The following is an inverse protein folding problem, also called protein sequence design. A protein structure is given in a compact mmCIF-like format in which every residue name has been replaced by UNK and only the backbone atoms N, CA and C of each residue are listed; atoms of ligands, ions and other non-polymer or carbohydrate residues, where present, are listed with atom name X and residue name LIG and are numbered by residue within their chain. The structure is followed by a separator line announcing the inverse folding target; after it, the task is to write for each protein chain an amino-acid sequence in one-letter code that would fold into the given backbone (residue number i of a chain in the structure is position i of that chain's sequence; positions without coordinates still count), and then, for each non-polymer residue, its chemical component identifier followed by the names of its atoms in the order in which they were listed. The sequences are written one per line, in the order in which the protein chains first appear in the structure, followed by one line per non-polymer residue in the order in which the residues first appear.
data_IF_948478311620
#
_entry.id   IF_948478311620
#
_cell.length_a   1.000
_cell.length_b   1.000
_cell.length_c   1.000
_cell.angle_alpha   90.00
_cell.angle_beta   90.00
_cell.angle_gamma   90.00
#
_symmetry.space_group_name_H-M   'P 1'
#
loop_
_entity.id
_entity.type
_entity.pdbx_description
1 polymer ?
#
# COMPACT_ATOMS: atom_id res chain seq x y z
N UNK A 1 -2.30 -0.52 26.79
CA UNK A 1 -1.55 0.59 25.87
C UNK A 1 -2.74 1.85 26.08
N UNK A 2 -2.46 3.01 26.35
CA UNK A 2 -2.74 4.07 25.58
C UNK A 2 -3.34 4.19 24.64
N UNK A 3 -4.69 5.00 23.75
CA UNK A 3 -4.81 5.21 22.22
C UNK A 3 -3.56 5.73 21.78
N UNK A 4 -3.56 6.90 22.36
CA UNK A 4 -2.18 7.21 21.82
C UNK A 4 -0.87 6.70 21.60
N UNK A 5 -0.50 5.93 22.46
CA UNK A 5 0.54 4.92 23.00
C UNK A 5 0.54 3.93 21.40
N UNK A 6 -0.85 2.83 21.28
CA UNK A 6 -1.00 2.59 20.18
C UNK A 6 -0.78 3.11 18.78
N UNK A 7 -1.70 4.52 18.84
CA UNK A 7 -1.71 5.19 17.29
C UNK A 7 -0.11 6.09 16.79
N UNK A 8 0.98 6.52 17.99
CA UNK A 8 2.58 6.33 17.98
C UNK A 8 3.17 5.16 16.85
N UNK A 9 2.64 4.01 18.07
CA UNK A 9 3.55 2.85 17.50
C UNK A 9 3.03 2.06 16.28
N UNK A 10 1.77 2.23 15.59
CA UNK A 10 1.40 2.49 14.55
C UNK A 10 1.90 2.92 13.07
N UNK A 11 2.04 4.43 13.52
CA UNK A 11 2.82 5.44 12.98
C UNK A 11 4.21 5.58 12.84
N UNK A 12 4.94 4.91 13.99
CA UNK A 12 6.42 4.34 13.83
C UNK A 12 6.76 3.33 12.98
N UNK A 13 5.82 2.16 13.38
CA UNK A 13 5.94 1.07 12.21
C UNK A 13 5.60 1.24 10.94
N UNK A 14 5.17 2.09 10.60
CA UNK A 14 4.59 2.35 9.36
C UNK A 14 5.67 3.38 8.36
N UNK A 15 6.46 4.27 9.36
CA UNK A 15 7.72 4.88 8.83
C UNK A 15 8.93 4.37 9.13
N UNK A 16 8.54 3.07 9.79
CA UNK A 16 10.28 2.48 10.16
C UNK A 16 10.43 1.30 9.08
N UNK A 17 8.76 0.37 9.25
CA UNK A 17 8.85 -1.08 8.45
C UNK A 17 8.68 -1.37 7.01
N UNK A 18 7.88 -0.02 6.76
CA UNK A 18 7.75 0.12 5.12
C UNK A 18 8.91 0.00 4.42
N UNK A 19 10.12 0.88 4.62
CA UNK A 19 11.17 0.89 4.05
C UNK A 19 12.16 -0.40 4.21
N UNK A 20 12.01 -0.75 5.31
CA UNK A 20 12.81 -1.98 5.75
C UNK A 20 12.54 -3.13 5.17
N UNK A 21 11.31 -3.27 4.45
CA UNK A 21 10.77 -4.61 4.20
C UNK A 21 11.05 -4.17 2.57
N UNK A 22 11.06 -3.02 1.96
CA UNK A 22 11.68 -2.87 0.79
C UNK A 22 12.77 -2.51 0.45
N UNK A 23 13.58 -2.24 1.09
CA UNK A 23 15.61 -2.96 1.47
C UNK A 23 15.54 -4.27 1.11
N UNK A 24 14.55 -5.38 2.28
CA UNK A 24 15.15 -6.73 2.47
C UNK A 24 14.52 -7.32 0.98
N UNK A 25 13.58 -6.95 0.56
CA UNK A 25 12.85 -7.42 -0.64
C UNK A 25 13.66 -7.28 -1.61
N UNK A 26 14.41 -5.98 -1.88
CA UNK A 26 15.45 -5.80 -2.95
C UNK A 26 16.76 -6.35 -2.95
N UNK A 27 16.94 -6.59 -1.71
CA UNK A 27 18.57 -7.23 -1.06
C UNK A 27 18.63 -8.47 -1.19
N UNK A 28 17.20 -9.63 -0.96
CA UNK A 28 17.26 -10.64 -0.92
C UNK A 28 16.43 -11.63 -1.86
N UNK A 29 15.38 -10.97 -2.56
CA UNK A 29 14.92 -11.27 -3.48
C UNK A 29 15.02 -11.03 -4.99
N UNK A 30 14.92 -9.40 -4.97
CA UNK A 30 15.45 -9.45 -6.23
C UNK A 30 16.85 -8.91 -6.85
N UNK A 31 18.23 -8.76 -5.68
CA UNK A 31 19.24 -9.27 -5.74
C UNK A 31 19.81 -10.74 -6.16
N UNK A 32 19.56 -11.24 -5.70
CA UNK A 32 19.66 -13.20 -6.18
C UNK A 32 18.57 -13.64 -7.43
N UNK A 33 17.31 -12.94 -7.47
CA UNK A 33 17.23 -13.61 -9.11
C UNK A 33 17.95 -12.88 -9.82
N UNK A 34 18.49 -11.58 -9.91
CA UNK A 34 19.02 -10.68 -11.05
C UNK A 34 20.58 -10.88 -10.53
N UNK A 35 20.84 -12.25 -9.89
CA UNK A 35 22.68 -12.46 -9.61
C UNK A 35 23.67 -11.42 -9.83
N UNK A 36 22.76 -10.27 -9.09
CA UNK A 36 23.42 -9.06 -8.45
C UNK A 36 24.37 -8.99 -7.64
N UNK A 37 25.57 -8.43 -7.45
CA UNK A 37 26.07 -8.18 -5.81
C UNK A 37 25.65 -7.36 -5.04
N UNK A 38 25.03 -7.11 -3.51
CA UNK A 38 24.43 -6.10 -3.26
C UNK A 38 25.23 -6.33 -1.76
N UNK A 39 25.51 -5.54 -1.18
CA UNK A 39 26.67 -5.03 -0.03
C UNK A 39 26.38 -5.91 0.86
N UNK A 40 26.60 -6.64 2.09
CA UNK A 40 26.28 -7.08 2.82
C UNK A 40 24.93 -6.43 3.70
N UNK A 41 25.72 -5.20 4.06
CA UNK A 41 24.79 -4.21 4.89
C UNK A 41 24.05 -3.07 4.32
N UNK A 42 24.34 -2.53 3.29
CA UNK A 42 23.95 -1.74 2.41
C UNK A 42 22.54 -2.09 2.10
N UNK A 43 22.40 -3.35 1.25
CA UNK A 43 21.05 -3.74 0.96
C UNK A 43 19.68 -3.50 1.54
N UNK A 44 19.80 -3.90 3.04
CA UNK A 44 18.32 -3.79 3.67
C UNK A 44 18.61 -2.01 4.27
N UNK A 45 19.49 -1.43 4.32
CA UNK A 45 19.60 -0.10 5.01
C UNK A 45 19.40 0.76 3.60
N UNK A 46 19.82 0.56 2.42
CA UNK A 46 19.56 1.18 1.35
C UNK A 46 18.41 2.24 1.39
N UNK A 47 17.30 1.58 1.34
CA UNK A 47 16.31 2.92 1.26
C UNK A 47 16.06 4.28 2.43
N UNK A 48 16.88 3.53 3.81
CA UNK A 48 17.19 5.11 4.64
C UNK A 48 18.30 5.79 4.43
N UNK A 49 18.74 5.16 3.52
CA UNK A 49 20.68 6.14 2.93
C UNK A 49 20.38 6.83 1.99
N UNK A 50 18.89 6.29 1.07
CA UNK A 50 18.46 6.99 -0.06
C UNK A 50 17.57 8.21 0.47
N UNK A 51 17.02 8.06 0.98
CA UNK A 51 16.38 9.21 1.92
C UNK A 51 17.03 10.42 2.63
N UNK A 52 18.22 10.09 3.18
CA UNK A 52 19.28 10.76 3.96
C UNK A 52 19.67 11.35 2.88
N UNK A 53 20.16 10.96 1.47
CA UNK A 53 20.74 11.51 0.43
C UNK A 53 20.04 12.44 -0.25
N UNK A 54 18.53 12.10 -0.47
CA UNK A 54 17.65 12.95 -0.47
C UNK A 54 17.17 14.21 0.54
N UNK A 55 17.23 13.84 1.27
CA UNK A 55 17.19 15.25 2.42
C UNK A 55 18.24 16.07 2.52
N UNK A 56 19.55 15.41 2.44
CA UNK A 56 20.37 16.12 2.17
C UNK A 56 20.84 17.24 0.75
N UNK A 57 20.07 17.18 -0.30
CA UNK A 57 19.95 17.66 -1.60
C UNK A 57 19.09 18.88 -1.36
N UNK A 58 19.32 19.84 -2.48
CA UNK A 58 18.79 20.89 -2.23
C UNK A 58 17.47 20.63 -3.30
N UNK A 59 16.59 21.55 -2.90
CA UNK A 59 15.43 21.44 -3.73
C UNK A 59 14.91 22.82 -4.67
N UNK A 60 14.83 21.77 -5.31
CA UNK A 60 15.05 22.15 -6.94
C UNK A 60 13.65 22.79 -6.98
N UNK A 61 13.43 23.91 -7.71
CA UNK A 61 11.96 24.15 -7.74
C UNK A 61 11.73 25.02 -9.39
N UNK A 62 11.01 23.91 -10.47
CA UNK A 62 10.94 23.60 -11.49
C UNK A 62 9.77 24.45 -11.93
N UNK A 63 9.01 25.61 -11.00
CA UNK A 63 8.10 26.43 -11.71
C UNK A 63 7.30 25.73 -11.15
N UNK A 64 6.81 24.80 -10.56
CA UNK A 64 5.28 23.94 -10.05
C UNK A 64 4.57 24.40 -9.26
N UNK A 65 3.61 25.06 -8.65
CA UNK A 65 3.04 25.98 -7.93
C UNK A 65 2.95 25.25 -6.61
N UNK A 66 2.08 26.14 -6.16
CA UNK A 66 2.09 25.39 -4.33
C UNK A 66 1.37 23.98 -4.37
N UNK A 67 0.27 23.54 -5.23
CA UNK A 67 0.17 21.94 -5.66
C UNK A 67 1.04 21.08 -5.19
N UNK A 68 2.17 21.51 -6.31
CA UNK A 68 2.90 20.09 -6.53
C UNK A 68 4.07 20.35 -5.18
N UNK A 69 4.28 21.56 -3.96
CA UNK A 69 5.04 22.14 -3.17
C UNK A 69 4.29 21.31 -1.81
N UNK A 70 2.69 20.95 -1.93
CA UNK A 70 2.01 20.13 -0.79
C UNK A 70 2.23 19.34 -1.13
N UNK A 71 1.96 18.26 -2.57
CA UNK A 71 1.73 17.09 -2.52
C UNK A 71 2.75 16.27 -1.91
N UNK A 72 3.24 15.98 -1.55
CA UNK A 72 4.41 14.94 -0.74
C UNK A 72 4.08 15.27 0.68
N UNK A 73 3.78 16.19 1.61
CA UNK A 73 3.43 16.18 2.62
C UNK A 73 2.27 15.93 2.98
N UNK A 74 1.19 16.01 1.65
CA UNK A 74 -0.41 15.57 1.80
C UNK A 74 -0.49 13.97 1.93
N UNK A 75 0.48 13.30 0.64
CA UNK A 75 0.98 12.23 0.64
C UNK A 75 1.13 11.47 2.14
N UNK A 76 2.16 11.71 2.36
CA UNK A 76 2.92 11.20 3.80
C UNK A 76 1.84 11.12 4.29
N UNK A 77 1.27 12.40 4.88
CA UNK A 77 0.03 12.70 6.51
C UNK A 77 -0.93 11.06 5.76
N UNK A 78 -1.87 11.82 4.46
CA UNK A 78 -2.39 10.61 4.45
C UNK A 78 -2.41 9.23 4.94
N UNK A 79 -1.21 8.82 4.19
CA UNK A 79 -0.57 7.27 4.17
C UNK A 79 -0.53 6.65 5.95
N UNK A 80 0.21 7.89 6.51
CA UNK A 80 -0.02 7.77 8.41
C UNK A 80 -1.31 8.20 8.83
N UNK A 81 -2.08 8.81 8.46
CA UNK A 81 -3.21 8.78 9.15
C UNK A 81 -4.21 7.63 8.68
N UNK A 82 -4.10 6.90 7.38
CA UNK A 82 -4.45 5.77 7.20
C UNK A 82 -3.89 4.31 8.29
N UNK A 83 -2.66 4.76 8.48
CA UNK A 83 -2.03 3.54 9.68
C UNK A 83 -2.67 3.55 10.88
N UNK A 84 -3.16 4.56 11.22
CA UNK A 84 -3.97 5.10 12.48
C UNK A 84 -5.38 4.07 12.55
N UNK A 85 -6.23 3.77 11.35
CA UNK A 85 -7.47 3.26 11.37
C UNK A 85 -6.96 1.71 10.85
N UNK A 86 -5.66 1.37 11.14
CA UNK A 86 -5.55 -0.28 10.44
C UNK A 86 -5.21 -0.76 11.96
N UNK A 87 -6.07 -2.22 12.36
CA UNK A 87 -5.93 -2.84 13.75
C UNK A 87 -4.59 -3.76 13.29
N UNK A 88 -3.51 -3.26 14.18
CA UNK A 88 -2.39 -4.31 14.17
C UNK A 88 -2.27 -5.87 14.84
N UNK A 89 -3.08 -5.66 16.08
CA UNK A 89 -3.24 -6.77 17.26
C UNK A 89 -4.29 -6.92 17.65
N UNK A 90 -4.82 -5.61 17.99
CA UNK A 90 -6.51 -5.63 19.15
C UNK A 90 -7.26 -4.14 18.27
N UNK A 91 -8.13 -3.47 18.80
CA UNK A 91 -9.04 -2.55 18.35
C UNK A 91 -7.29 -1.51 17.54
N UNK A 92 -8.26 -0.33 16.42
CA UNK A 92 -7.69 0.53 15.96
C UNK A 92 -7.38 1.80 16.86
N UNK A 93 -6.28 2.35 16.84
CA UNK A 93 -6.03 3.72 17.82
C UNK A 93 -7.17 4.44 17.51
N UNK A 94 -7.88 4.39 16.04
CA UNK A 94 -8.68 5.88 15.90
C UNK A 94 -10.17 4.46 15.57
N UNK A 95 -10.66 3.52 16.62
CA UNK A 95 -11.92 2.94 16.09
C UNK A 95 -12.74 4.01 16.38
N UNK A 96 -13.64 4.05 15.74
CA UNK A 96 -15.09 4.61 15.48
C UNK A 96 -16.15 4.24 14.59
N UNK A 97 -17.47 4.16 14.78
CA UNK A 97 -18.02 3.96 13.91
C UNK A 97 -18.16 4.20 12.38
N UNK A 98 -17.77 3.28 11.05
CA UNK A 98 -17.00 3.97 10.21
C UNK A 98 -16.14 3.96 9.89
N UNK A 99 -14.81 3.60 10.45
CA UNK A 99 -13.67 3.23 10.15
C UNK A 99 -13.13 3.15 8.93
N UNK A 100 -13.95 1.77 8.36
CA UNK A 100 -14.08 1.35 7.06
C UNK A 100 -13.94 2.77 5.53
N UNK A 101 -15.00 3.34 5.66
CA UNK A 101 -15.13 4.65 4.85
C UNK A 101 -14.57 5.49 5.07
N UNK A 102 -13.82 6.02 6.13
CA UNK A 102 -12.45 6.97 6.89
C UNK A 102 -11.38 6.12 6.10
N UNK A 103 -11.25 4.89 6.15
CA UNK A 103 -9.17 4.37 5.77
C UNK A 103 -9.77 4.21 4.55
N UNK A 104 -10.37 3.91 3.62
CA UNK A 104 -10.92 4.23 1.99
C UNK A 104 -10.48 5.29 1.45
N UNK A 105 -11.14 6.61 2.33
CA UNK A 105 -11.02 7.86 1.65
C UNK A 105 -9.62 8.46 1.70
N UNK A 106 -9.39 8.38 3.08
CA UNK A 106 -7.90 8.58 3.61
C UNK A 106 -6.69 8.28 2.61
N UNK A 107 -6.53 6.70 2.66
CA UNK A 107 -5.81 6.46 2.16
C UNK A 107 -5.14 6.84 0.31
N UNK A 108 -7.14 6.74 -0.36
CA UNK A 108 -7.00 7.35 -1.81
C UNK A 108 -6.51 8.82 -1.77
N UNK A 109 -6.95 9.64 -0.64
CA UNK A 109 -6.33 11.02 -1.21
C UNK A 109 -4.69 11.01 -0.80
N UNK A 110 -3.94 10.10 -0.12
CA UNK A 110 -2.90 9.53 -0.85
C UNK A 110 -2.09 9.40 -2.34
N UNK A 111 -2.81 8.75 -3.31
CA UNK A 111 -2.95 8.34 -4.34
C UNK A 111 -3.22 9.89 -4.97
N UNK A 112 -4.12 10.28 -4.84
CA UNK A 112 -4.66 11.67 -5.19
C UNK A 112 -3.81 12.86 -5.02
N UNK A 113 -2.84 12.58 -3.89
CA UNK A 113 -1.80 13.60 -3.94
C UNK A 113 -0.45 13.57 -4.90
N UNK A 114 -0.51 12.14 -4.80
CA UNK A 114 0.19 11.84 -5.88
C UNK A 114 0.33 12.26 -7.48
N UNK A 115 -1.06 12.16 -8.12
CA UNK A 115 -1.51 12.55 -9.34
C UNK A 115 -1.14 13.47 -9.40
N UNK A 116 -2.13 14.77 -8.32
CA UNK A 116 -1.88 16.30 -8.15
C UNK A 116 -0.85 17.09 -8.35
N UNK A 117 0.16 16.41 -7.13
CA UNK A 117 2.10 16.76 -7.30
C UNK A 117 2.24 16.27 -8.98
N UNK A 118 2.00 15.24 -9.58
CA UNK A 118 2.62 15.19 -10.98
C UNK A 118 2.30 15.93 -11.96
N UNK A 119 0.62 15.92 -11.99
CA UNK A 119 0.07 17.17 -12.84
C UNK A 119 0.29 18.33 -13.00
N UNK A 120 0.85 19.13 -11.54
CA UNK A 120 0.84 20.32 -11.27
C UNK A 120 2.64 20.71 -11.52
N UNK A 121 3.34 19.96 -12.22
CA UNK A 121 4.68 19.65 -12.79
C UNK A 121 5.28 20.74 -13.72
N UNK A 122 4.17 20.98 -14.64
CA UNK A 122 4.25 21.47 -15.70
C UNK A 122 4.94 20.72 -16.86
N UNK A 123 5.55 19.94 -16.52
CA UNK A 123 5.98 18.83 -17.42
C UNK A 123 5.30 17.65 -17.84
N UNK A 124 5.64 17.74 -19.92
CA UNK A 124 4.86 16.43 -20.07
C UNK A 124 4.99 14.97 -19.86
N UNK A 125 6.29 14.69 -19.47
CA UNK A 125 6.72 13.56 -19.06
C UNK A 125 5.96 12.87 -17.46
N UNK A 126 5.88 14.02 -16.51
CA UNK A 126 5.15 13.57 -15.70
C UNK A 126 3.98 14.08 -15.60
N UNK A 127 2.97 14.55 -16.20
CA UNK A 127 2.10 14.23 -16.68
C UNK A 127 0.80 13.55 -17.10
N UNK A 128 1.92 12.17 -18.20
CA UNK A 128 1.44 11.59 -18.95
C UNK A 128 2.09 10.42 -17.88
N UNK A 129 2.68 10.56 -16.52
CA UNK A 129 2.97 9.28 -15.45
C UNK A 129 1.67 9.37 -14.99
N UNK A 130 1.41 10.61 -14.14
CA UNK A 130 -0.14 10.55 -13.87
C UNK A 130 -1.28 10.84 -14.02
N UNK A 131 -1.47 10.39 -15.60
CA UNK A 131 -2.76 10.62 -15.96
C UNK A 131 -2.91 8.68 -16.35
N UNK A 132 -1.61 8.09 -16.28
CA UNK A 132 -1.30 6.99 -15.79
C UNK A 132 -1.63 6.19 -14.81
N UNK A 133 -1.25 7.01 -13.91
CA UNK A 133 -1.49 6.63 -11.98
C UNK A 133 -3.23 6.72 -12.04
N UNK A 134 -3.48 8.07 -12.61
CA UNK A 134 -5.31 7.85 -12.29
C UNK A 134 -5.93 7.18 -12.66
N UNK A 135 -5.89 6.68 -13.93
CA UNK A 135 -6.24 5.16 -14.82
C UNK A 135 -6.02 4.33 -13.76
N UNK A 136 -4.87 3.75 -12.83
CA UNK A 136 -4.71 2.64 -12.17
C UNK A 136 -4.84 2.67 -11.14
N UNK A 137 -5.18 4.11 -10.46
CA UNK A 137 -6.11 4.29 -9.25
C UNK A 137 -7.52 4.08 -9.43
N UNK A 138 -8.24 4.72 -10.35
CA UNK A 138 -9.56 4.28 -11.06
C UNK A 138 -10.17 3.04 -10.83
N UNK A 139 -9.02 2.11 -11.40
CA UNK A 139 -9.44 0.26 -11.53
C UNK A 139 -9.13 0.14 -10.09
N UNK A 140 -8.36 0.02 -10.08
CA UNK A 140 -7.62 -0.57 -8.60
C UNK A 140 -8.00 -0.43 -7.29
N UNK A 141 -8.82 0.82 -6.68
CA UNK A 141 -9.26 1.30 -5.64
C UNK A 141 -10.78 0.67 -5.78
N UNK A 142 -11.45 0.53 -6.77
CA UNK A 142 -12.55 -0.11 -6.32
C UNK A 142 -12.80 -1.54 -5.77
N UNK A 143 -11.58 -2.96 -6.48
CA UNK A 143 -11.56 -3.83 -5.83
C UNK A 143 -10.83 -4.25 -4.28
N UNK A 144 -10.37 -2.80 -3.92
CA UNK A 144 -10.17 -2.53 -2.49
C UNK A 144 -10.84 -2.40 -1.65
N UNK A 145 -12.48 -1.38 -2.25
CA UNK A 145 -13.44 -1.24 -1.52
C UNK A 145 -14.58 -2.61 -1.67
N UNK A 146 -14.61 -3.06 -2.57
CA UNK A 146 -16.08 -4.06 -2.87
C UNK A 146 -15.09 -5.77 -1.48
N UNK A 147 -13.29 -5.56 -1.89
CA UNK A 147 -13.39 -6.46 -1.03
C UNK A 147 -13.26 -6.10 0.27
N UNK A 148 -13.23 -5.36 0.83
CA UNK A 148 -13.76 -4.75 2.16
C UNK A 148 -15.26 -4.87 2.48
N UNK A 149 -15.55 -4.37 1.99
CA UNK A 149 -17.27 -4.80 1.39
C UNK A 149 -17.86 -5.74 1.57
N UNK A 150 -17.11 -6.90 1.13
CA UNK A 150 -17.46 -8.49 1.43
C UNK A 150 -17.12 -8.45 2.77
N UNK A 151 -15.56 -8.15 3.54
CA UNK A 151 -15.62 -8.18 4.72
C UNK A 151 -16.87 -7.59 6.00
N UNK A 152 -17.20 -6.24 5.15
CA UNK A 152 -17.91 -6.04 6.20
C UNK A 152 -19.78 -6.38 6.11
N UNK A 153 -20.32 -6.84 5.18
CA UNK A 153 -21.23 -7.95 5.03
C UNK A 153 -21.13 -9.02 5.74
N UNK A 154 -20.26 -9.67 5.89
CA UNK A 154 -20.27 -11.17 6.94
C UNK A 154 -19.97 -10.74 8.35
N UNK A 155 -19.67 -9.30 8.47
CA UNK A 155 -19.69 -8.98 10.30
C UNK A 155 -20.79 -8.23 10.45
N UNK A 156 -21.66 -7.47 9.15
CA UNK A 156 -22.77 -6.50 9.56
C UNK A 156 -22.30 -5.57 10.16
N UNK A 157 -20.77 -5.58 10.28
CA UNK A 157 -20.11 -3.85 11.14
C UNK A 157 -19.45 -3.02 9.80
N UNK A 158 -19.18 -1.91 9.85
CA UNK A 158 -18.46 -0.65 9.57
C UNK A 158 -17.19 -0.77 10.12
N UNK A 159 -17.01 -1.20 11.38
CA UNK A 159 -15.77 -1.45 11.60
C UNK A 159 -14.77 -2.05 11.31
N UNK A 160 -13.41 -1.89 10.93
CA UNK A 160 -12.53 -2.70 10.58
C UNK A 160 -11.55 -3.57 11.82
N UNK A 161 -11.89 -2.83 13.38
CA UNK A 161 -11.68 -3.74 14.10
C UNK A 161 -13.08 -4.97 14.23
N UNK A 162 -13.79 -5.01 13.93
CA UNK A 162 -15.20 -5.61 14.07
C UNK A 162 -14.74 -6.72 12.63
N UNK A 163 -14.60 -6.58 11.86
CA UNK A 163 -14.45 -7.22 10.74
C UNK A 163 -12.72 -8.10 11.35
N UNK A 164 -12.23 -7.81 11.72
CA UNK A 164 -10.99 -8.59 12.47
C UNK A 164 -12.14 -9.72 13.21
N UNK A 165 -12.29 -9.13 14.36
CA UNK A 165 -12.94 -9.75 15.60
C UNK A 165 -14.04 -11.12 15.12
N UNK A 166 -14.64 -10.77 14.04
CA UNK A 166 -15.29 -11.35 13.43
C UNK A 166 -14.97 -12.87 12.82
N UNK A 167 -13.62 -12.25 11.46
CA UNK A 167 -12.94 -13.83 10.92
C UNK A 167 -12.14 -14.66 11.88
N UNK A 168 -11.79 -13.93 13.12
CA UNK A 168 -11.29 -14.84 13.94
C UNK A 168 -12.20 -16.06 14.69
N UNK A 169 -13.28 -15.71 14.78
CA UNK A 169 -14.50 -15.99 15.69
C UNK A 169 -15.21 -17.15 14.91
N UNK A 170 -15.40 -16.82 13.40
CA UNK A 170 -16.16 -17.78 12.50
C UNK A 170 -15.45 -18.60 11.89
N UNK A 171 -13.83 -18.49 11.55
CA UNK A 171 -12.93 -19.03 10.84
C UNK A 171 -12.73 -18.36 9.40
N UNK A 172 -12.32 -19.23 8.06
CA UNK A 172 -12.04 -18.97 7.05
C UNK A 172 -13.33 -19.54 6.38
N UNK A 173 -14.10 -18.44 5.97
CA UNK A 173 -14.91 -18.38 4.71
C UNK A 173 -14.37 -18.42 3.47
N UNK A 174 -15.49 -19.29 2.43
CA UNK A 174 -15.20 -19.13 0.79
C UNK A 174 -15.49 -17.52 0.53
N UNK A 175 -15.96 -16.55 0.96
CA UNK A 175 -16.17 -15.19 0.45
C UNK A 175 -15.05 -14.62 0.83
N UNK A 176 -14.63 -14.63 2.07
CA UNK A 176 -13.67 -14.12 2.96
C UNK A 176 -11.91 -14.37 2.03
N UNK A 177 -12.09 -15.85 1.29
CA UNK A 177 -10.43 -16.29 0.76
C UNK A 177 -10.56 -15.55 -0.56
N UNK A 178 -11.57 -15.58 -1.32
CA UNK A 178 -12.10 -14.79 -2.65
C UNK A 178 -11.53 -13.10 -2.50
N UNK A 179 -12.14 -12.72 -1.60
CA UNK A 179 -11.57 -11.51 -1.31
C UNK A 179 -10.76 -11.17 -0.92
N UNK A 180 -9.39 -12.19 -0.15
CA UNK A 180 -8.04 -11.87 0.67
C UNK A 180 -7.22 -12.31 -1.04
N UNK A 181 -7.56 -13.00 -2.05
CA UNK A 181 -7.33 -12.93 -3.16
C UNK A 181 -7.36 -11.62 -4.55
N UNK A 182 -8.37 -11.63 -4.14
CA UNK A 182 -8.64 -10.20 -5.11
C UNK A 182 -7.84 -8.74 -4.65
N UNK A 183 -8.06 -9.14 -3.31
CA UNK A 183 -7.17 -7.68 -2.24
C UNK A 183 -5.52 -8.06 -2.56
N UNK A 184 -4.99 -9.19 -2.50
CA UNK A 184 -3.87 -9.61 -3.08
C UNK A 184 -3.50 -8.62 -4.41
N UNK A 185 -3.84 -9.57 -5.45
CA UNK A 185 -4.36 -8.63 -6.76
C UNK A 185 -4.05 -7.56 -7.06
N UNK A 186 -4.60 -6.38 -5.93
CA UNK A 186 -4.87 -5.69 -6.33
C UNK A 186 -3.58 -4.51 -5.50
N UNK A 187 -3.09 -5.18 -4.32
CA UNK A 187 -1.95 -4.91 -3.91
C UNK A 187 -0.80 -4.80 -4.57
N UNK A 188 -0.42 -5.52 -5.94
CA UNK A 188 0.63 -5.52 -7.15
C UNK A 188 0.00 -4.65 -7.50
N UNK A 189 -0.52 -3.78 -7.92
CA UNK A 189 -0.38 -2.01 -8.55
C UNK A 189 0.05 -1.12 -7.61
N UNK A 190 -0.99 -1.81 -6.14
CA UNK A 190 -0.63 -0.19 -5.25
C UNK A 190 0.77 -0.11 -5.09
N UNK A 191 1.63 -1.32 -4.84
CA UNK A 191 2.95 -0.99 -4.56
C UNK A 191 3.54 -0.31 -5.80
N UNK A 192 2.86 -0.39 -6.94
CA UNK A 192 3.46 0.27 -7.82
C UNK A 192 4.68 -0.62 -8.64
N UNK A 193 4.82 -1.95 -8.86
CA UNK A 193 6.05 -2.95 -8.53
C UNK A 193 5.39 -3.83 -9.99
N UNK A 194 6.26 -4.61 -10.83
CA UNK A 194 5.88 -4.92 -12.13
C UNK A 194 4.59 -6.60 -11.89
N UNK A 195 4.14 -6.49 -12.27
CA UNK A 195 3.74 -6.55 -13.71
C UNK A 195 2.93 -5.06 -13.89
N UNK A 196 2.69 -4.12 -13.13
CA UNK A 196 1.58 -2.97 -13.03
C UNK A 196 2.97 -1.65 -12.55
N UNK A 197 4.07 -1.33 -12.91
CA UNK A 197 4.98 -0.43 -12.76
C UNK A 197 4.24 -0.01 -14.23
N UNK A 198 3.64 0.89 -13.96
CA UNK A 198 3.04 1.85 -15.44
C UNK A 198 3.18 2.96 -15.58
N UNK A 199 3.26 3.27 -14.26
CA UNK A 199 2.99 4.81 -14.13
C UNK A 199 4.69 5.46 -13.98
N UNK A 200 5.27 4.82 -13.59
CA UNK A 200 6.89 5.35 -13.11
C UNK A 200 7.50 4.87 -14.86
N UNK A 201 7.00 3.57 -14.78
CA UNK A 201 8.19 3.43 -16.36
C UNK A 201 9.43 4.17 -16.86
N UNK A 202 10.00 4.04 -16.10
CA UNK A 202 11.69 4.63 -15.87
C UNK A 202 12.19 4.94 -17.17
N UNK A 203 11.99 3.22 -18.41
CA UNK A 203 12.46 3.94 -19.80
C UNK A 203 11.41 4.59 -20.80
N UNK A 204 10.24 4.93 -20.64
CA UNK A 204 9.19 5.38 -21.28
C UNK A 204 9.22 6.59 -20.87
N UNK A 205 9.05 7.03 -19.49
CA UNK A 205 8.58 8.11 -19.01
C UNK A 205 9.67 8.94 -17.75
N UNK A 206 10.91 8.14 -17.80
CA UNK A 206 11.80 8.55 -17.34
C UNK A 206 11.80 8.77 -15.33
N UNK A 207 10.75 7.98 -15.03
CA UNK A 207 10.28 8.25 -13.23
C UNK A 207 8.54 8.53 -13.27
N UNK A 208 8.18 9.30 -14.47
CA UNK A 208 6.92 10.05 -14.51
C UNK A 208 6.03 10.89 -13.64
N UNK A 209 5.13 10.39 -12.64
CA UNK A 209 5.20 11.61 -11.88
C UNK A 209 6.18 12.06 -11.36
N UNK A 210 7.22 11.59 -11.10
CA UNK A 210 7.84 12.23 -9.70
C UNK A 210 9.66 13.09 -10.89
N UNK A 211 9.43 12.84 -11.55
CA UNK A 211 10.53 13.04 -12.46
C UNK A 211 10.86 14.73 -12.33
N UNK A 212 10.23 15.58 -11.56
CA UNK A 212 9.96 16.81 -12.17
C UNK A 212 10.41 16.92 -10.03
N UNK A 213 10.75 16.17 -9.13
CA UNK A 213 10.38 16.54 -8.13
C UNK A 213 12.25 16.34 -7.44
N UNK A 214 12.92 16.89 -6.71
CA UNK A 214 14.08 16.11 -6.28
C UNK A 214 14.34 17.09 -4.85
N UNK A 215 15.59 16.49 -4.35
CA UNK A 215 15.57 16.76 -2.89
C UNK A 215 14.75 16.40 -1.75
N UNK A 216 14.25 17.30 -1.01
CA UNK A 216 13.24 16.40 0.09
C UNK A 216 11.98 16.01 -0.38
N UNK A 217 11.42 16.86 -1.35
CA UNK A 217 10.31 16.09 -1.80
C UNK A 217 10.26 15.15 -2.80
N UNK A 218 11.00 14.73 -3.39
CA UNK A 218 10.88 13.11 -3.70
C UNK A 218 11.03 12.45 -2.44
N UNK A 219 12.08 12.34 -1.31
CA UNK A 219 12.51 11.53 -0.04
C UNK A 219 10.78 11.84 0.31
N UNK A 220 10.06 12.49 0.72
CA UNK A 220 8.52 12.63 1.15
C UNK A 220 7.73 12.00 0.65
N UNK A 221 7.60 11.52 -0.93
CA UNK A 221 7.33 10.78 -1.41
C UNK A 221 7.71 9.45 -1.38
N UNK A 222 8.73 9.20 -1.75
CA UNK A 222 9.40 7.63 -1.36
C UNK A 222 8.40 7.22 -0.44
N UNK A 223 8.78 7.99 1.20
CA UNK A 223 8.72 7.40 2.20
C UNK A 223 7.07 7.07 2.14
N UNK A 224 6.35 8.32 1.59
CA UNK A 224 4.63 8.09 1.49
C UNK A 224 4.04 6.70 0.68
N UNK A 225 5.04 6.33 0.04
CA UNK A 225 4.89 4.94 -0.56
C UNK A 225 4.94 4.35 0.03
N UNK A 226 6.01 3.78 0.32
CA UNK A 226 6.48 2.59 1.17
C UNK A 226 5.79 2.71 2.56
N UNK A 227 5.29 3.60 3.25
CA UNK A 227 4.12 3.70 4.32
C UNK A 227 2.83 3.28 4.05
N UNK A 228 3.00 3.67 2.99
CA UNK A 228 1.51 3.23 1.99
C UNK A 228 1.35 1.27 1.98
N UNK A 229 2.74 1.20 1.25
CA UNK A 229 2.75 -0.29 1.02
C UNK A 229 2.80 -0.74 2.43
N UNK A 230 2.91 -0.41 3.56
CA UNK A 230 2.95 -1.34 4.51
C UNK A 230 1.56 -1.12 5.34
N UNK A 231 0.78 -0.32 5.09
CA UNK A 231 -0.49 -0.01 5.59
C UNK A 231 -1.44 -1.41 4.59
N UNK A 232 -1.31 -1.09 3.83
CA UNK A 232 -1.67 -2.43 2.55
C UNK A 232 -1.70 -3.54 2.92
N UNK A 233 -0.18 -4.06 3.02
CA UNK A 233 0.09 -4.65 3.33
C UNK A 233 -0.83 -5.18 5.13
N UNK A 234 -0.28 -4.39 5.63
CA UNK A 234 -1.22 -5.01 7.22
C UNK A 234 -2.93 -5.10 6.73
N UNK A 235 -3.52 -4.83 6.36
CA UNK A 235 -4.90 -4.50 6.31
C UNK A 235 -5.02 -5.83 5.80
N UNK A 236 -4.46 -6.43 4.72
CA UNK A 236 -4.82 -7.83 4.16
C UNK A 236 -4.18 -8.55 4.82
N UNK A 237 -3.31 -8.68 5.93
CA UNK A 237 -3.19 -9.71 6.97
C UNK A 237 -4.08 -10.06 8.23
N UNK A 238 -4.06 -8.73 8.17
CA UNK A 238 -5.16 -8.41 9.62
C UNK A 238 -7.06 -8.76 9.77
N UNK A 239 -7.76 -8.51 8.50
CA UNK A 239 -8.66 -8.50 8.11
C UNK A 239 -8.87 -10.23 7.60
N UNK A 240 -7.80 -10.47 6.85
CA UNK A 240 -8.16 -11.74 5.59
C UNK A 240 -7.36 -12.58 6.39
N UNK A 241 -6.50 -12.99 6.88
CA UNK A 241 -5.69 -14.09 7.45
C UNK A 241 -5.33 -13.43 8.38
N UNK A 242 -6.48 -13.28 9.48
CA UNK A 242 -6.14 -12.89 11.59
C UNK A 242 -5.10 -14.10 11.86
N UNK A 243 -5.07 -15.26 11.33
CA UNK A 243 -4.32 -17.00 11.77
C UNK A 243 -2.97 -16.34 11.63
N UNK A 244 -2.04 -17.66 12.31
CA UNK A 244 -2.68 -17.88 14.05
C UNK A 244 -2.65 -16.65 14.78
N UNK A 245 -3.18 -16.69 16.26
CA UNK A 245 -3.89 -16.00 16.90
C UNK A 245 -3.07 -16.04 18.37
N UNK A 246 -2.71 -15.41 18.96
CA UNK A 246 -1.72 -15.73 20.52
C UNK A 246 -2.46 -14.50 21.47
N UNK A 247 -2.48 -14.73 22.53
CA UNK A 247 -3.30 -13.87 23.81
C UNK A 247 -2.60 -12.52 24.20
N UNK A 248 -1.20 -13.09 23.92
CA UNK A 248 0.04 -11.89 24.03
C UNK A 248 0.24 -11.09 22.97
N UNK A 249 0.17 -9.88 23.39
CA UNK A 249 -0.37 -8.78 22.55
C UNK A 249 0.72 -8.37 21.89
N UNK A 250 1.69 -8.57 22.29
CA UNK A 250 3.26 -8.37 21.75
C UNK A 250 3.66 -9.22 20.49
N UNK A 251 2.87 -10.69 21.27
CA UNK A 251 3.66 -11.95 19.91
C UNK A 251 3.04 -11.51 18.91
N UNK A 252 1.40 -11.39 18.97
CA UNK A 252 0.35 -11.03 18.27
C UNK A 252 1.22 -10.04 16.86
N UNK A 253 1.49 -8.89 17.90
CA UNK A 253 2.05 -7.87 17.03
C UNK A 253 3.05 -8.60 16.13
N UNK A 254 3.83 -9.06 16.42
CA UNK A 254 5.03 -9.99 15.61
C UNK A 254 4.84 -10.49 14.75
N UNK A 255 3.21 -11.33 14.89
CA UNK A 255 2.69 -12.23 14.41
C UNK A 255 2.36 -11.60 12.91
N UNK A 256 1.69 -10.71 13.02
CA UNK A 256 0.71 -9.89 12.01
C UNK A 256 2.20 -9.25 11.31
N UNK A 257 3.00 -8.34 11.88
CA UNK A 257 4.43 -8.26 10.77
C UNK A 257 5.01 -8.92 10.26
N UNK A 258 5.31 -10.77 10.93
CA UNK A 258 5.79 -11.46 10.38
C UNK A 258 4.88 -11.71 8.53
N UNK A 259 3.78 -11.69 9.06
CA UNK A 259 2.66 -11.92 7.70
C UNK A 259 2.84 -11.25 6.75
N UNK A 260 2.68 -9.14 7.27
CA UNK A 260 3.19 -7.98 6.33
C UNK A 260 4.41 -8.14 5.71
N UNK A 261 5.26 -9.15 6.39
CA UNK A 261 6.36 -9.00 5.38
C UNK A 261 6.97 -10.09 4.48
N UNK A 262 6.00 -11.34 4.85
CA UNK A 262 5.75 -12.21 3.74
C UNK A 262 4.33 -11.75 2.60
N UNK A 263 3.67 -11.15 3.00
CA UNK A 263 3.21 -10.28 1.96
C UNK A 263 4.48 -9.42 0.91
N UNK A 264 5.20 -8.66 1.33
CA UNK A 264 5.98 -7.85 0.63
C UNK A 264 6.75 -8.86 -0.19
N UNK A 265 7.40 -10.02 0.51
CA UNK A 265 8.05 -10.86 -0.23
C UNK A 265 7.39 -11.75 -1.33
N UNK A 266 5.89 -11.98 -1.71
CA UNK A 266 5.51 -12.47 -2.42
C UNK A 266 5.28 -11.25 -3.50
N UNK A 267 4.95 -10.39 -3.41
CA UNK A 267 4.79 -9.02 -4.01
C UNK A 267 6.03 -8.93 -4.77
N UNK A 268 7.05 -9.01 -4.18
CA UNK A 268 8.41 -9.07 -4.62
C UNK A 268 9.27 -10.07 -5.51
N UNK A 269 8.54 -11.60 -5.22
CA UNK A 269 8.75 -12.52 -6.27
C UNK A 269 7.71 -12.19 -7.41
N UNK A 270 6.74 -11.57 -7.33
CA UNK A 270 5.39 -11.13 -8.48
C UNK A 270 6.74 -10.15 -9.31
N UNK A 271 7.06 -9.14 -8.71
CA UNK A 271 8.14 -8.31 -9.45
C UNK A 271 9.04 -8.47 -10.08
N UNK A 272 9.89 -9.30 -9.62
CA UNK A 272 11.07 -10.10 -10.60
C UNK A 272 11.00 -10.98 -11.38
N UNK A 273 9.80 -11.73 -11.64
CA UNK A 273 9.44 -12.72 -12.61
C UNK A 273 8.65 -12.86 -13.92
N UNK A 274 7.74 -11.26 -13.50
CA UNK A 274 6.78 -10.71 -14.49
C UNK A 274 7.53 -9.98 -15.18
N UNK A 275 7.57 -9.81 -16.90
CA UNK A 275 7.37 -8.84 -17.03
C UNK A 275 6.85 -7.53 -17.19
N UNK A 276 6.68 -6.40 -17.57
CA UNK A 276 6.02 -5.55 -17.66
C UNK A 276 4.99 -5.54 -18.66
N UNK A 277 3.31 -5.34 -18.08
CA UNK A 277 2.34 -5.40 -19.07
C UNK A 277 2.00 -3.72 -19.40
N UNK A 278 1.42 -4.10 -20.66
CA UNK A 278 0.90 -2.41 -21.18
C UNK A 278 -0.57 -2.07 -20.80
N UNK A 279 -1.09 -0.88 -20.65
CA UNK A 279 -1.71 -0.47 -19.66
C UNK A 279 -3.59 -0.98 -19.93
N UNK A 280 -3.44 -1.52 -21.34
CA UNK A 280 -4.90 -2.05 -21.58
C UNK A 280 -5.20 -3.41 -21.50
N UNK A 281 -3.92 -3.99 -21.09
CA UNK A 281 -4.04 -5.27 -20.45
C UNK A 281 -3.95 -5.37 -19.20
N UNK A 282 -3.58 -4.26 -18.47
CA UNK A 282 -3.71 -4.20 -16.42
C UNK A 282 -5.17 -4.06 -16.53
N UNK A 283 -5.79 -3.12 -17.25
CA UNK A 283 -7.40 -2.77 -17.62
C UNK A 283 -8.27 -4.10 -17.31
N UNK A 284 -7.75 -4.45 -18.16
CA UNK A 284 -8.68 -5.76 -18.56
C UNK A 284 -8.47 -6.62 -17.65
N UNK A 285 -7.23 -7.08 -16.95
CA UNK A 285 -6.94 -7.55 -15.65
C UNK A 285 -7.68 -7.31 -14.12
N UNK A 286 -7.44 -6.23 -14.23
CA UNK A 286 -8.43 -5.68 -13.06
C UNK A 286 -9.93 -5.71 -13.24
N UNK A 287 -10.43 -5.61 -14.23
CA UNK A 287 -11.88 -5.87 -14.70
C UNK A 287 -12.02 -7.43 -14.58
N UNK A 288 -11.35 -7.91 -14.61
CA UNK A 288 -11.63 -9.74 -14.09
C UNK A 288 -11.70 -9.88 -12.79
N UNK A 289 -10.56 -9.12 -11.87
CA UNK A 289 -10.58 -9.42 -10.73
C UNK A 289 -11.64 -8.15 -9.33
N UNK A 290 -12.28 -7.26 -10.26
CA UNK A 290 -13.41 -6.65 -9.91
C UNK A 290 -14.39 -7.34 -9.52
N UNK A 291 -15.01 -8.29 -11.01
CA UNK A 291 -15.54 -9.42 -11.10
C UNK A 291 -15.62 -10.49 -9.74
N UNK A 292 -13.93 -10.71 -9.65
CA UNK A 292 -13.94 -11.90 -8.63
C UNK A 292 -14.00 -11.08 -7.43
N UNK A 293 -13.76 -9.88 -6.98
CA UNK A 293 -14.14 -9.15 -5.83
C UNK A 293 -15.99 -9.08 -5.55
N UNK A 294 -16.67 -8.85 -6.47
CA UNK A 294 -17.92 -8.65 -6.65
C UNK A 294 -18.75 -10.18 -6.47
N UNK A 295 -18.24 -11.54 -7.12
CA UNK A 295 -18.46 -12.46 -6.35
C UNK A 295 -17.93 -13.02 -4.89
N UNK A 296 -16.90 -12.48 -4.33
CA UNK A 296 -16.77 -12.50 -2.94
C UNK A 296 -18.09 -11.60 -1.97
N UNK A 297 -18.46 -10.78 -2.56
CA UNK A 297 -19.49 -9.94 -2.03
C UNK A 297 -21.03 -10.76 -2.19
N UNK A 298 -21.22 -10.92 -3.46
CA UNK A 298 -22.61 -12.29 -3.66
C UNK A 298 -22.41 -13.46 -2.36
N UNK A 299 -20.82 -13.82 -2.34
CA UNK A 299 -21.51 -15.20 -1.74
C UNK A 299 -21.61 -14.70 -0.11
N UNK A 300 -20.77 -13.18 0.51
CA UNK A 300 -20.98 -12.93 1.82
C UNK A 300 -22.59 -12.90 1.84
N UNK A 301 -23.35 -12.24 1.27
CA UNK A 301 -25.00 -12.20 1.01
C UNK A 301 -25.36 -13.45 1.34
N UNK A 302 -24.95 -14.39 0.53
CA UNK A 302 -25.54 -15.97 0.47
C UNK A 302 -25.22 -17.06 1.63
N UNK A 303 -24.61 -15.85 2.26
CA UNK A 303 -24.23 -17.01 4.35
C UNK A 303 -25.23 -15.87 4.64
N UNK A 304 -25.05 -14.71 4.95
CA UNK A 304 -25.75 -13.51 6.06
C UNK A 304 -27.21 -13.96 5.72
#
# INVERSE_FOLDING_TARGET
MSVIGLGALNVGLALFLGPLFEGFVRKYVRARVAHSRVGPLAGVWQPFIDLGKLFGKENLDVGGGPLQRMSPVICLTAALCAALLVPLATKAPLAAGGDFIVFVYVIGISSIAMIVGGMASGSPYSYAGAAREMMMFLIVEPVLVICLVAAAVNCQSLQLSDMLTWHVANGASFSMIVAAFALLMALLAQFGKLPFDIPEAEQELMGGPFIEMSGPRLALFKWAIWARQFVFAVILVSIFVPWPRVDVVSLQVLITLAKAFVVFVIVGLVDVVNPRIKIDQALAFYLAVIIAAAMAVALAFWRA
#
